data_IF_878742995102
#
_entry.id   IF_878742995102
#
_cell.length_a   1.000
_cell.length_b   1.000
_cell.length_c   1.000
_cell.angle_alpha   90.00
_cell.angle_beta   90.00
_cell.angle_gamma   90.00
#
_symmetry.space_group_name_H-M   'P 1'
#
loop_
_entity.id
_entity.type
_entity.pdbx_description
1 polymer ?
#
# COMPACT_ATOMS: atom_id res chain seq x y z
N UNK A 1 1.44 6.85 -32.47
CA UNK A 1 1.00 6.59 -30.65
C UNK A 1 -0.22 5.64 -31.05
N UNK A 2 -0.28 4.65 -30.80
CA UNK A 2 -1.85 3.72 -30.88
C UNK A 2 -3.07 4.04 -29.73
N UNK A 3 -4.20 3.82 -30.06
CA UNK A 3 -5.18 4.15 -29.40
C UNK A 3 -5.10 2.98 -27.92
N UNK A 4 -4.66 1.72 -28.28
CA UNK A 4 -4.65 0.36 -27.24
C UNK A 4 -3.75 1.07 -26.44
N UNK A 5 -2.73 1.38 -26.73
CA UNK A 5 -1.59 2.38 -25.79
C UNK A 5 -2.12 3.34 -25.03
N UNK A 6 -2.32 4.09 -25.72
CA UNK A 6 -3.27 4.82 -24.56
C UNK A 6 -4.42 4.57 -23.84
N UNK A 7 -5.28 3.92 -24.02
CA UNK A 7 -6.08 2.83 -23.02
C UNK A 7 -5.41 2.35 -21.71
N UNK A 8 -4.61 1.61 -22.28
CA UNK A 8 -3.60 0.43 -21.35
C UNK A 8 -3.09 1.42 -20.38
N UNK A 9 -1.70 2.53 -20.69
CA UNK A 9 -1.66 3.36 -19.30
C UNK A 9 -2.53 4.02 -19.28
N UNK A 10 -3.88 4.81 -19.07
CA UNK A 10 -5.10 5.42 -18.41
C UNK A 10 -5.47 4.28 -17.52
N UNK A 11 -5.56 3.34 -17.90
CA UNK A 11 -6.26 2.20 -16.58
C UNK A 11 -5.71 2.53 -15.53
N UNK A 12 -4.33 1.91 -15.26
CA UNK A 12 -3.58 1.50 -14.01
C UNK A 12 -3.14 3.47 -13.80
N UNK A 13 -2.97 4.38 -14.76
CA UNK A 13 -2.88 5.40 -13.89
C UNK A 13 -4.35 6.41 -12.94
N UNK A 14 -5.23 5.68 -13.14
CA UNK A 14 -6.70 6.15 -12.97
C UNK A 14 -6.80 5.07 -12.02
N UNK A 15 -6.53 4.05 -11.73
CA UNK A 15 -6.35 3.26 -10.70
C UNK A 15 -5.94 3.75 -9.12
N UNK A 16 -4.53 4.42 -10.18
CA UNK A 16 -3.23 4.63 -8.50
C UNK A 16 -4.45 6.25 -7.92
N UNK A 17 -4.64 6.63 -9.35
CA UNK A 17 -5.75 8.10 -8.65
C UNK A 17 -7.01 8.06 -7.80
N UNK A 18 -7.45 6.99 -8.25
CA UNK A 18 -9.18 6.52 -7.34
C UNK A 18 -8.57 5.60 -6.15
N UNK A 19 -7.19 4.95 -5.83
CA UNK A 19 -7.60 3.92 -4.55
C UNK A 19 -5.96 5.28 -4.11
N UNK A 20 -5.95 6.17 -3.92
CA UNK A 20 -5.12 7.08 -3.32
C UNK A 20 -5.49 8.27 -2.60
N UNK A 21 -4.87 8.84 -1.63
CA UNK A 21 -5.13 10.23 -1.41
C UNK A 21 -4.34 10.80 -0.84
N UNK A 22 -4.55 12.50 -0.24
CA UNK A 22 -3.34 13.49 -0.05
C UNK A 22 -2.42 13.95 -1.14
N UNK A 23 -0.95 13.94 -0.37
CA UNK A 23 -0.04 14.44 -1.61
C UNK A 23 0.60 13.41 -2.39
N UNK A 24 0.03 12.09 -2.28
CA UNK A 24 0.45 11.02 -2.89
C UNK A 24 -0.07 10.35 -4.08
N UNK A 25 -1.87 10.90 -3.94
CA UNK A 25 -2.82 11.26 -5.25
C UNK A 25 -2.17 12.03 -6.15
N UNK A 26 -2.00 13.47 -5.51
CA UNK A 26 -1.52 14.55 -6.23
C UNK A 26 -0.31 14.52 -7.23
N UNK A 27 0.88 13.43 -6.41
CA UNK A 27 1.66 12.82 -7.07
C UNK A 27 1.57 11.84 -8.11
N UNK A 28 0.56 10.94 -8.01
CA UNK A 28 -0.09 10.13 -9.07
C UNK A 28 -0.60 10.99 -10.49
N UNK A 29 -1.00 12.14 -10.41
CA UNK A 29 -1.28 13.28 -11.30
C UNK A 29 -0.20 13.73 -12.33
N UNK A 30 0.97 14.22 -11.16
CA UNK A 30 2.41 14.64 -12.26
C UNK A 30 3.25 13.32 -12.86
N UNK A 31 3.27 12.23 -11.55
CA UNK A 31 3.53 10.94 -12.29
C UNK A 31 3.05 10.13 -12.30
N UNK A 32 2.80 9.50 -12.97
CA UNK A 32 1.52 8.05 -12.94
C UNK A 32 2.56 7.38 -13.19
N UNK A 33 1.60 5.76 -11.90
CA UNK A 33 2.22 4.79 -12.01
C UNK A 33 1.68 3.80 -13.17
N UNK A 34 2.26 2.73 -13.18
CA UNK A 34 2.01 2.03 -14.58
C UNK A 34 1.44 0.54 -14.01
N UNK A 35 1.14 0.79 -12.69
CA UNK A 35 0.74 -0.87 -11.48
C UNK A 35 0.63 -0.38 -10.86
N UNK A 36 -0.78 -0.69 -10.08
CA UNK A 36 -1.16 -0.99 -8.57
C UNK A 36 -2.06 -2.13 -8.18
N UNK A 37 -1.40 -3.37 -7.41
CA UNK A 37 -2.14 -4.32 -6.76
C UNK A 37 -2.00 -3.70 -5.46
N UNK A 38 -3.20 -4.37 -4.93
CA UNK A 38 -3.43 -4.29 -3.54
C UNK A 38 -4.03 -5.44 -3.04
N UNK A 39 -3.58 -5.83 -1.68
CA UNK A 39 -3.89 -7.16 -0.65
C UNK A 39 -4.00 -6.95 0.88
N UNK A 40 -4.79 -7.57 1.23
CA UNK A 40 -5.09 -7.56 2.45
C UNK A 40 -5.07 -8.83 3.07
N UNK A 41 -4.39 -8.97 4.23
CA UNK A 41 -4.14 -10.32 5.18
C UNK A 41 -4.84 -10.14 6.52
N UNK A 42 -5.32 -11.22 6.98
CA UNK A 42 -5.44 -10.77 8.85
C UNK A 42 -4.50 -12.49 9.18
N UNK A 43 -3.77 -12.18 10.18
CA UNK A 43 -2.86 -12.98 10.80
C UNK A 43 -3.23 -12.82 12.34
N UNK A 44 -3.70 -14.10 12.80
CA UNK A 44 -3.97 -14.47 14.40
C UNK A 44 -3.42 -15.20 15.06
N UNK A 45 -3.34 -14.96 16.27
CA UNK A 45 -3.05 -16.01 17.13
C UNK A 45 -3.90 -16.82 17.69
N UNK A 46 -3.26 -18.04 18.73
CA UNK A 46 -4.09 -19.42 18.78
C UNK A 46 -5.16 -18.03 20.41
N UNK A 47 -4.77 -17.14 20.59
CA UNK A 47 -5.13 -16.61 21.76
C UNK A 47 -6.08 -15.30 21.76
N UNK A 48 -6.30 -15.63 19.84
CA UNK A 48 -7.68 -14.24 19.38
C UNK A 48 -7.14 -13.16 19.02
N UNK A 49 -5.60 -12.31 19.00
CA UNK A 49 -5.30 -11.82 18.81
C UNK A 49 -5.02 -11.55 17.27
N UNK A 50 -5.33 -10.71 16.24
CA UNK A 50 -5.58 -10.40 15.16
C UNK A 50 -5.05 -9.44 14.80
N UNK A 51 -3.66 -8.93 13.89
CA UNK A 51 -3.41 -8.30 12.94
C UNK A 51 -4.21 -7.94 11.79
N UNK A 52 -4.42 -7.37 10.97
CA UNK A 52 -4.87 -6.83 9.75
C UNK A 52 -3.44 -6.03 9.00
N UNK A 53 -3.15 -6.79 7.60
CA UNK A 53 -1.86 -5.89 7.15
C UNK A 53 -2.21 -5.80 5.36
N UNK A 54 -2.47 -4.99 5.38
CA UNK A 54 -2.67 -3.67 3.63
C UNK A 54 -1.17 -4.04 2.93
N UNK A 55 -1.11 -4.55 2.39
CA UNK A 55 -0.36 -4.55 1.09
C UNK A 55 -0.10 -4.25 -0.10
N UNK A 56 0.40 -2.44 -0.59
CA UNK A 56 0.32 -2.40 -2.37
C UNK A 56 1.62 -2.32 -2.74
N UNK A 57 1.55 -2.80 -4.30
CA UNK A 57 2.68 -2.69 -4.70
C UNK A 57 2.73 -1.54 -5.85
N UNK A 58 3.30 -0.86 -6.09
CA UNK A 58 3.14 0.82 -7.19
C UNK A 58 4.08 0.40 -7.90
N UNK A 59 3.83 0.12 -9.56
CA UNK A 59 4.49 0.21 -10.17
C UNK A 59 4.72 1.30 -10.72
N UNK A 60 6.28 1.55 -11.02
CA UNK A 60 6.71 2.79 -12.10
C UNK A 60 7.50 2.33 -13.73
N UNK A 61 7.74 3.85 -14.29
CA UNK A 61 8.30 3.55 -15.52
C UNK A 61 9.72 2.66 -15.47
N UNK A 62 9.95 3.82 -14.39
CA UNK A 62 11.71 3.57 -14.08
C UNK A 62 11.83 3.46 -12.29
N UNK A 63 13.37 3.31 -11.84
CA UNK A 63 13.74 3.45 -10.20
C UNK A 63 13.74 4.78 -9.91
N UNK A 64 13.97 5.88 -10.45
CA UNK A 64 14.35 6.81 -10.33
C UNK A 64 12.84 7.62 -9.96
N UNK A 65 11.47 7.45 -10.47
CA UNK A 65 10.00 7.48 -10.32
C UNK A 65 9.73 6.89 -8.79
N UNK A 66 10.03 5.47 -8.88
CA UNK A 66 9.64 4.72 -7.71
C UNK A 66 9.92 5.19 -6.42
N UNK A 67 11.37 6.09 -6.44
CA UNK A 67 12.47 6.59 -4.98
C UNK A 67 11.71 7.39 -4.68
N UNK A 68 11.52 9.05 -6.29
CA UNK A 68 10.71 9.85 -5.58
C UNK A 68 9.31 9.51 -5.02
N UNK A 69 8.79 8.31 -5.58
CA UNK A 69 7.39 8.51 -4.92
C UNK A 69 7.85 7.96 -3.21
N UNK A 70 8.73 6.89 -3.30
CA UNK A 70 9.01 6.22 -1.89
C UNK A 70 9.41 7.12 -0.64
N UNK A 71 9.94 8.09 -1.47
CA UNK A 71 10.30 9.50 -0.68
C UNK A 71 9.36 10.50 0.11
N UNK A 72 8.17 10.59 -0.80
CA UNK A 72 7.28 11.40 -0.31
C UNK A 72 6.16 10.00 0.34
N UNK A 73 6.28 9.10 0.21
CA UNK A 73 5.50 8.23 0.63
C UNK A 73 5.75 7.72 1.98
N UNK A 74 6.65 7.71 2.59
CA UNK A 74 7.52 7.58 3.76
C UNK A 74 7.30 8.89 4.66
N UNK A 75 7.19 9.99 4.44
CA UNK A 75 6.81 10.62 5.48
C UNK A 75 5.33 10.62 5.51
N UNK A 76 5.08 10.77 6.66
CA UNK A 76 3.75 10.53 7.47
C UNK A 76 2.86 11.54 7.59
N UNK A 77 1.91 11.57 6.98
CA UNK A 77 0.51 12.45 7.09
C UNK A 77 0.72 13.04 5.50
N UNK A 78 1.64 12.62 5.17
CA UNK A 78 1.08 12.93 3.32
C UNK A 78 0.45 11.99 2.64
N UNK A 79 -0.54 11.43 2.71
CA UNK A 79 -1.18 10.76 2.23
C UNK A 79 -1.06 9.07 2.07
N UNK A 80 -1.41 8.26 1.45
CA UNK A 80 -1.27 6.95 1.28
C UNK A 80 -2.07 6.35 -0.14
N UNK A 81 -1.83 5.17 -0.20
CA UNK A 81 -2.58 4.33 -0.77
C UNK A 81 -4.07 3.55 -0.05
N UNK A 82 -5.02 3.92 -0.90
CA UNK A 82 -6.40 3.16 0.31
C UNK A 82 -6.19 1.84 0.46
N UNK A 83 -6.13 1.04 1.57
CA UNK A 83 -6.50 -0.21 1.93
C UNK A 83 -7.56 -0.19 1.03
N UNK A 84 -7.74 -2.22 0.83
CA UNK A 84 -8.89 -3.25 0.52
C UNK A 84 -9.61 -2.60 2.08
N UNK A 85 -10.94 -2.76 1.74
CA UNK A 85 -11.93 -2.93 3.16
C UNK A 85 -11.91 -4.11 3.41
N UNK A 86 -11.52 -3.79 4.93
CA UNK A 86 -11.59 -4.86 6.10
C UNK A 86 -12.93 -5.65 6.27
N UNK A 87 -14.04 -5.31 5.45
CA UNK A 87 -15.34 -6.11 5.86
C UNK A 87 -15.48 -7.38 4.36
N UNK A 88 -13.91 -7.00 3.63
CA UNK A 88 -13.94 -8.64 2.63
C UNK A 88 -13.22 -9.83 3.41
N UNK A 89 -12.48 -9.98 4.75
CA UNK A 89 -12.15 -10.11 5.67
C UNK A 89 -13.41 -10.92 6.87
N UNK A 90 -14.30 -10.44 6.48
CA UNK A 90 -15.74 -10.79 8.15
C UNK A 90 -14.71 -9.85 9.12
N UNK A 91 -13.98 -8.82 8.76
CA UNK A 91 -13.84 -7.82 10.08
C UNK A 91 -14.64 -6.90 9.80
N UNK A 92 -14.57 -5.83 11.39
CA UNK A 92 -15.28 -4.56 11.47
C UNK A 92 -14.23 -3.45 10.52
N UNK A 93 -14.82 -2.13 10.36
CA UNK A 93 -13.64 -1.43 9.39
C UNK A 93 -12.69 -0.76 10.51
N UNK A 94 -11.90 -1.38 9.74
CA UNK A 94 -10.63 -0.66 10.04
C UNK A 94 -9.64 0.41 9.71
N UNK A 95 -9.41 1.48 10.31
CA UNK A 95 -9.02 2.82 10.02
C UNK A 95 -7.28 2.41 9.94
N UNK A 96 -6.37 2.24 9.02
CA UNK A 96 -5.18 2.63 8.48
C UNK A 96 -4.59 3.87 8.92
N UNK A 97 -3.50 3.59 9.95
CA UNK A 97 -2.88 5.19 10.74
C UNK A 97 -1.70 5.34 10.34
N UNK A 98 -0.89 4.54 9.56
CA UNK A 98 0.14 4.54 9.09
C UNK A 98 1.20 4.81 10.25
N UNK A 99 0.90 3.95 11.11
CA UNK A 99 1.36 3.97 12.65
C UNK A 99 2.94 2.65 12.56
N UNK A 100 2.41 1.44 12.08
CA UNK A 100 2.93 0.52 11.23
C UNK A 100 3.18 0.36 10.33
N UNK A 101 4.16 0.94 9.94
CA UNK A 101 4.34 1.45 7.97
C UNK A 101 5.64 0.79 7.61
N UNK A 102 6.18 0.00 6.78
CA UNK A 102 7.08 0.11 6.13
C UNK A 102 6.86 0.36 4.76
N UNK A 103 7.95 0.46 4.19
CA UNK A 103 7.90 0.51 2.15
C UNK A 103 9.23 0.20 2.11
N UNK A 104 9.06 -0.43 0.53
CA UNK A 104 10.28 -0.79 0.03
C UNK A 104 10.81 -0.52 -1.20
N UNK A 105 11.64 -0.60 -2.07
CA UNK A 105 12.07 -0.27 -3.89
C UNK A 105 12.33 -1.46 -3.98
N UNK A 106 11.47 -2.76 -4.85
CA UNK A 106 11.85 -3.64 -5.65
C UNK A 106 12.06 -2.91 -7.20
N UNK A 107 13.76 -2.43 -7.58
CA UNK A 107 13.64 -2.33 -8.92
C UNK A 107 12.54 -0.65 -9.37
N UNK A 108 11.60 -0.77 -10.09
CA UNK A 108 10.74 0.38 -10.51
C UNK A 108 9.41 0.17 -9.88
N UNK A 109 9.65 -0.84 -8.58
CA UNK A 109 8.19 -1.09 -7.66
C UNK A 109 8.37 -0.55 -6.50
N UNK A 110 7.39 0.12 -5.89
CA UNK A 110 7.42 0.31 -4.14
C UNK A 110 6.52 -0.68 -3.37
N UNK A 111 6.43 -1.36 -3.09
CA UNK A 111 6.14 -2.13 -1.55
C UNK A 111 5.57 -1.23 -0.70
N UNK A 112 4.32 -1.37 -0.16
CA UNK A 112 3.81 -0.60 0.77
C UNK A 112 3.20 -1.60 1.98
N UNK A 113 3.86 -1.99 3.23
CA UNK A 113 3.12 -2.13 4.17
C UNK A 113 2.28 -1.47 5.30
N UNK A 114 0.86 -1.65 5.67
CA UNK A 114 0.75 -1.35 6.72
C UNK A 114 -0.08 -2.14 7.91
N UNK A 115 0.21 -2.43 9.16
CA UNK A 115 -0.57 -3.27 9.85
C UNK A 115 -1.40 -2.04 10.91
N UNK A 116 -2.73 -3.01 11.52
CA UNK A 116 -3.58 -2.43 12.17
C UNK A 116 -3.51 -3.74 13.39
N UNK A 117 -4.41 -3.38 14.51
CA UNK A 117 -4.89 -4.28 15.90
C UNK A 117 -6.64 -4.50 14.75
N UNK A 118 -6.89 -5.93 14.49
CA UNK A 118 -8.40 -5.88 14.36
C UNK A 118 -8.90 -6.69 15.60
N UNK A 119 -8.43 -7.01 16.65
CA UNK A 119 -9.00 -7.86 17.76
C UNK A 119 -7.93 -7.63 19.26
N UNK A 120 -8.12 -8.27 20.04
CA UNK A 120 -7.12 -8.85 21.12
C UNK A 120 -5.96 -7.44 21.19
N UNK A 121 -5.20 -7.84 21.62
CA UNK A 121 -3.96 -7.01 22.15
C UNK A 121 -2.66 -7.21 21.28
N UNK A 122 -2.52 -6.66 20.05
CA UNK A 122 -1.40 -6.77 19.25
C UNK A 122 -0.36 -5.54 19.65
N UNK A 123 0.84 -6.10 20.18
CA UNK A 123 2.10 -4.96 20.44
C UNK A 123 2.47 -3.74 19.47
N UNK A 124 2.69 -2.91 19.45
CA UNK A 124 3.48 -2.31 18.63
C UNK A 124 4.43 -2.81 17.56
N UNK A 125 5.47 -2.97 18.69
CA UNK A 125 6.67 -4.21 17.78
C UNK A 125 6.66 -5.03 17.16
N UNK A 126 5.14 -5.95 17.51
CA UNK A 126 4.95 -7.29 16.55
C UNK A 126 4.26 -6.73 15.23
N UNK A 127 3.54 -5.27 15.38
CA UNK A 127 2.98 -5.18 13.79
C UNK A 127 3.94 -4.61 13.29
N UNK A 128 4.97 -3.25 13.97
CA UNK A 128 6.05 -3.10 13.04
C UNK A 128 6.68 -4.35 12.57
N UNK A 129 7.86 -5.05 13.33
CA UNK A 129 7.66 -6.37 12.39
C UNK A 129 7.07 -7.17 11.37
N UNK A 130 6.07 -7.34 11.48
CA UNK A 130 5.06 -7.62 10.71
C UNK A 130 4.89 -6.78 9.19
N UNK A 131 4.54 -5.68 9.47
CA UNK A 131 4.73 -4.39 8.39
C UNK A 131 6.25 -4.65 8.15
N UNK A 132 7.21 -4.40 8.24
CA UNK A 132 8.77 -4.87 7.44
C UNK A 132 9.08 -6.29 6.66
N UNK A 133 8.14 -7.61 7.61
CA UNK A 133 8.28 -8.60 6.48
C UNK A 133 7.09 -8.83 5.11
N UNK A 134 6.01 -8.08 5.96
CA UNK A 134 5.55 -7.88 4.94
C UNK A 134 5.69 -6.81 2.86
N UNK A 135 6.39 -6.02 3.91
CA UNK A 135 7.20 -5.25 2.89
C UNK A 135 8.47 -6.18 1.79
N UNK A 136 8.56 -7.03 2.10
CA UNK A 136 9.17 -7.94 1.27
C UNK A 136 8.93 -8.98 0.60
N UNK A 137 7.31 -8.99 0.32
CA UNK A 137 6.65 -9.74 -0.19
C UNK A 137 6.64 -9.69 -1.83
N UNK A 138 7.02 -10.60 -2.21
CA UNK A 138 6.93 -10.30 -4.14
C UNK A 138 5.20 -10.24 -4.86
N UNK A 139 5.34 -9.85 -5.92
CA UNK A 139 4.38 -9.70 -6.79
C UNK A 139 3.99 -10.76 -7.74
#
# INVERSE_FOLDING_TARGET
>A
MNMRTLKRTAKPALECLSHSFGQVRDHFVRNPCKSLDRTLFAIGDDQGNVAVVSVAWVGFRNRGDAGEFKKLIDVHGTGDITPLATPLLDLADIRFTGLHYQSRSDGSTVVIAETEPASGQVSGEVLDAVADMASWLPR
#
